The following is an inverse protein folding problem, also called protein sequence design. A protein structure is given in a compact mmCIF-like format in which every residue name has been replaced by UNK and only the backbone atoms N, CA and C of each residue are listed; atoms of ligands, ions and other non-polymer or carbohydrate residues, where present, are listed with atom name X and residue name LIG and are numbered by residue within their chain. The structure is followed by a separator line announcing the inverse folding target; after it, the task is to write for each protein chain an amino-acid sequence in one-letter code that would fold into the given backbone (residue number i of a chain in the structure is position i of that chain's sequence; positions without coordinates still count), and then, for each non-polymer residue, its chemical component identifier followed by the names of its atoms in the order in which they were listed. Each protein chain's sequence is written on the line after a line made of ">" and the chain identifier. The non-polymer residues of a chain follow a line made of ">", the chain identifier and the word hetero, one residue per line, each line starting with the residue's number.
data_IF_551837591720
#
_entry.id   IF_551837591720
#
_cell.length_a   1.000
_cell.length_b   1.000
_cell.length_c   1.000
_cell.angle_alpha   90.00
_cell.angle_beta   90.00
_cell.angle_gamma   90.00
#
_symmetry.space_group_name_H-M   'P 1'
#
loop_
_entity.id
_entity.type
_entity.pdbx_description
1 polymer ?
#
# COMPACT_ATOMS: atom_id res chain seq x y z
N UNK A 1 0.14 -13.99 6.67
CA UNK A 1 0.92 -12.55 5.87
C UNK A 1 1.70 -12.12 6.83
N UNK A 2 2.90 -11.73 7.05
CA UNK A 2 2.97 -11.19 7.46
C UNK A 2 3.05 -9.25 7.70
N UNK A 3 3.23 -8.95 9.45
CA UNK A 3 2.57 -7.77 9.13
C UNK A 3 3.50 -6.96 8.52
N UNK A 4 4.52 -6.91 8.31
CA UNK A 4 5.71 -5.97 7.31
C UNK A 4 5.39 -6.09 6.40
N UNK A 5 5.11 -6.82 5.98
CA UNK A 5 4.58 -7.24 4.18
C UNK A 5 3.79 -6.21 4.03
N UNK A 6 2.65 -6.01 4.66
CA UNK A 6 1.62 -4.70 4.66
C UNK A 6 2.32 -3.14 4.27
N UNK A 7 3.77 -2.97 4.68
CA UNK A 7 3.94 -1.73 4.58
C UNK A 7 5.17 -2.23 3.45
N UNK A 8 5.55 -0.72 3.22
CA UNK A 8 7.13 -0.26 2.59
C UNK A 8 8.12 -0.78 3.57
N UNK A 9 9.27 -1.08 3.55
CA UNK A 9 10.31 -0.84 4.26
C UNK A 9 10.62 0.31 5.69
N UNK A 10 10.66 1.36 5.13
CA UNK A 10 10.56 2.36 5.56
C UNK A 10 9.54 2.87 6.54
N UNK A 11 8.45 2.06 6.14
CA UNK A 11 7.09 2.63 6.86
C UNK A 11 7.14 1.45 8.03
N UNK A 12 7.73 0.42 8.10
CA UNK A 12 7.20 -1.11 9.06
C UNK A 12 7.74 -0.54 10.57
N UNK A 13 9.22 0.42 10.97
CA UNK A 13 8.92 1.01 12.18
C UNK A 13 7.98 1.51 12.63
N UNK A 14 7.69 2.81 12.45
CA UNK A 14 6.26 3.66 12.62
C UNK A 14 5.39 2.94 11.68
N UNK A 15 4.72 2.18 11.49
CA UNK A 15 3.43 0.92 11.33
C UNK A 15 3.46 0.16 12.93
N UNK A 16 4.77 -0.66 13.42
CA UNK A 16 5.13 -1.02 14.55
C UNK A 16 4.82 -0.25 15.70
N UNK A 17 4.81 0.57 15.86
CA UNK A 17 4.67 2.28 17.02
C UNK A 17 3.12 2.73 17.12
N UNK A 18 2.29 2.48 15.87
CA UNK A 18 1.20 2.57 15.48
C UNK A 18 0.11 1.67 15.92
N UNK A 19 0.22 0.39 15.79
CA UNK A 19 0.43 -1.13 16.04
C UNK A 19 -0.08 -0.82 17.77
N UNK A 20 1.42 -0.54 18.55
CA UNK A 20 1.82 -0.92 19.48
C UNK A 20 0.51 0.12 20.63
N UNK A 21 0.57 1.36 19.83
CA UNK A 21 -0.49 2.66 19.98
C UNK A 21 -2.14 2.29 20.00
N UNK A 22 -2.66 1.51 18.98
CA UNK A 22 -3.59 0.96 18.68
C UNK A 22 -4.12 -0.39 19.85
N UNK A 23 -3.07 -1.35 19.86
CA UNK A 23 -3.34 -2.48 21.04
C UNK A 23 -3.69 -1.26 22.75
N UNK A 24 -2.63 -0.42 23.03
CA UNK A 24 -2.36 0.32 24.28
C UNK A 24 -4.22 0.99 24.28
N UNK A 25 -4.88 1.90 23.21
CA UNK A 25 -5.99 2.21 23.33
C UNK A 25 -7.25 1.40 23.46
N UNK A 26 -6.82 0.38 22.70
CA UNK A 26 -7.80 -0.80 23.12
C UNK A 26 -7.96 -1.42 24.71
N UNK A 27 -6.83 -1.47 24.92
CA UNK A 27 -7.31 -2.10 25.97
C UNK A 27 -7.14 -0.98 27.22
N UNK A 28 -6.78 0.57 27.34
CA UNK A 28 -7.49 1.58 28.04
C UNK A 28 -8.89 1.92 28.16
N UNK A 29 -9.62 1.51 26.73
CA UNK A 29 -11.03 1.72 26.07
C UNK A 29 -11.99 0.72 27.25
N UNK A 30 -11.37 -0.50 27.14
CA UNK A 30 -11.69 -1.72 27.73
C UNK A 30 -12.25 -1.50 29.37
N UNK A 31 -11.04 -1.11 30.17
CA UNK A 31 -10.94 -0.86 31.00
C UNK A 31 -12.24 0.48 31.48
N UNK A 32 -12.06 1.64 31.29
CA UNK A 32 -12.96 2.72 31.34
C UNK A 32 -14.21 2.29 31.20
N UNK A 33 -14.48 1.49 30.00
CA UNK A 33 -15.87 1.01 30.12
C UNK A 33 -16.40 0.21 31.10
N UNK A 34 -15.33 -0.20 31.74
CA UNK A 34 -15.63 -1.28 32.69
C UNK A 34 -16.09 -0.55 34.04
N UNK A 35 -15.77 0.84 34.28
CA UNK A 35 -15.79 1.97 35.12
C UNK A 35 -16.89 2.58 34.53
N UNK A 36 -17.79 2.59 33.58
CA UNK A 36 -18.83 3.10 33.00
C UNK A 36 -18.16 4.42 32.80
N UNK A 37 -16.61 4.87 32.54
CA UNK A 37 -16.40 6.17 32.26
C UNK A 37 -16.52 6.29 30.25
N UNK A 38 -17.53 6.40 30.06
CA UNK A 38 -18.02 6.45 28.48
C UNK A 38 -17.65 7.64 27.86
N UNK A 39 -16.87 8.84 28.67
CA UNK A 39 -16.36 9.82 27.68
C UNK A 39 -15.03 9.84 27.87
N UNK A 40 -14.34 9.25 28.54
CA UNK A 40 -12.95 8.30 27.98
C UNK A 40 -12.75 7.69 26.89
N UNK A 41 -13.79 6.28 27.03
CA UNK A 41 -13.73 5.76 25.94
C UNK A 41 -13.94 6.45 24.48
N UNK A 42 -14.74 7.48 24.18
CA UNK A 42 -15.32 8.18 23.39
C UNK A 42 -13.54 8.72 22.66
N UNK A 43 -13.03 9.88 23.73
CA UNK A 43 -11.76 10.10 23.38
C UNK A 43 -10.75 8.83 22.85
N UNK A 44 -10.66 8.13 23.47
CA UNK A 44 -9.77 7.03 23.09
C UNK A 44 -9.89 6.37 21.85
N UNK A 45 -11.58 6.16 21.36
CA UNK A 45 -11.78 6.01 20.20
C UNK A 45 -11.73 6.78 18.77
N UNK A 46 -11.48 8.09 19.21
CA UNK A 46 -11.34 9.35 18.19
C UNK A 46 -9.86 8.87 17.61
N UNK A 47 -8.68 9.03 19.23
CA UNK A 47 -7.35 8.49 18.79
C UNK A 47 -7.53 7.19 18.33
N UNK A 48 -7.99 6.04 18.48
CA UNK A 48 -7.87 4.89 17.91
C UNK A 48 -8.27 4.87 16.60
N UNK A 49 -8.75 5.91 15.97
CA UNK A 49 -9.44 5.99 14.73
C UNK A 49 -8.38 6.85 13.65
N UNK A 50 -8.10 7.54 14.73
CA UNK A 50 -6.62 8.53 13.91
C UNK A 50 -4.84 7.33 13.53
N UNK A 51 -4.90 6.30 14.63
CA UNK A 51 -3.60 5.41 14.23
C UNK A 51 -4.30 4.31 13.48
N UNK A 52 -5.41 4.15 13.12
CA UNK A 52 -5.97 3.20 12.25
C UNK A 52 -5.75 3.70 10.56
N UNK A 53 -6.69 5.01 10.65
CA UNK A 53 -6.28 5.99 9.44
C UNK A 53 -4.73 5.65 9.00
N UNK A 54 -3.96 5.90 9.58
CA UNK A 54 -2.25 6.11 10.00
C UNK A 54 -1.79 5.15 9.37
N UNK A 55 -2.43 3.93 9.40
CA UNK A 55 -1.46 2.22 9.69
C UNK A 55 -2.36 2.25 7.78
N UNK A 56 -3.89 2.43 7.58
CA UNK A 56 -4.45 2.39 6.33
C UNK A 56 -3.88 3.31 5.43
N UNK A 57 -3.36 4.52 5.52
CA UNK A 57 -2.72 5.18 5.00
C UNK A 57 -1.02 4.39 4.49
N UNK A 58 -0.28 4.06 5.51
CA UNK A 58 0.76 3.47 4.81
C UNK A 58 0.82 2.35 4.17
N UNK A 59 -0.32 1.48 3.91
CA UNK A 59 -1.17 -0.07 3.36
C UNK A 59 -1.20 0.10 1.80
N UNK A 60 -1.96 1.63 2.06
CA UNK A 60 -2.19 2.30 0.96
C UNK A 60 -0.93 2.79 -0.12
N UNK A 61 -0.30 3.42 0.50
CA UNK A 61 1.08 3.93 0.24
C UNK A 61 1.94 2.68 -0.74
N UNK A 62 2.20 1.39 0.12
CA UNK A 62 2.78 0.51 -0.38
C UNK A 62 1.93 -0.21 -1.81
N UNK A 63 0.29 -0.20 -1.79
CA UNK A 63 -0.35 -0.90 -2.71
C UNK A 63 -0.01 0.22 -4.08
N UNK A 64 -0.13 1.43 -4.37
CA UNK A 64 0.46 2.55 -5.02
C UNK A 64 2.03 2.27 -5.66
N UNK A 65 2.94 1.79 -4.88
CA UNK A 65 3.97 2.14 -4.93
C UNK A 65 4.26 0.35 -5.83
N UNK A 66 3.93 -0.31 -5.10
CA UNK A 66 3.71 -2.17 -6.33
C UNK A 66 3.33 -1.40 -7.66
N UNK A 67 2.02 -0.98 -7.67
CA UNK A 67 1.71 -0.79 -9.09
C UNK A 67 1.95 0.26 -9.77
N UNK A 68 2.58 0.76 -9.17
CA UNK A 68 3.55 1.88 -10.11
C UNK A 68 4.99 0.78 -10.83
N UNK A 69 5.63 0.34 -9.49
CA UNK A 69 6.62 -0.43 -10.16
C UNK A 69 6.37 -1.49 -11.20
N UNK A 70 5.45 -2.09 -11.13
CA UNK A 70 4.89 -3.15 -11.93
C UNK A 70 4.65 -2.33 -13.37
N UNK A 71 3.92 -1.07 -13.24
CA UNK A 71 3.87 -0.20 -14.25
C UNK A 71 5.15 0.11 -15.50
N UNK A 72 6.15 0.03 -14.48
CA UNK A 72 7.69 0.67 -15.24
C UNK A 72 7.78 -0.50 -15.60
N UNK A 73 8.03 -1.23 -14.65
CA UNK A 73 8.25 -3.16 -15.34
C UNK A 73 7.43 -3.33 -16.95
N UNK A 74 6.27 -3.31 -16.82
CA UNK A 74 5.74 -3.42 -18.08
C UNK A 74 6.35 -2.49 -19.12
N UNK A 75 6.72 -0.93 -19.12
CA UNK A 75 6.41 -0.33 -20.36
C UNK A 75 8.07 -0.38 -20.31
N UNK A 76 9.35 -1.24 -19.44
CA UNK A 76 10.69 -1.41 -19.33
C UNK A 76 10.77 -3.18 -20.25
N UNK A 77 9.96 -3.61 -20.40
CA UNK A 77 10.25 -4.80 -21.43
C UNK A 77 11.05 -4.07 -22.69
N UNK A 78 11.55 -3.94 -23.14
CA UNK A 78 12.22 -3.36 -24.42
C UNK A 78 11.45 -4.62 -25.55
N UNK A 79 10.76 -4.04 -26.71
CA UNK A 79 10.22 -4.86 -27.02
C UNK A 79 11.66 -5.82 -27.90
N UNK A 80 11.50 -7.01 -27.67
CA UNK A 80 12.33 -7.93 -27.83
C UNK A 80 12.58 -7.68 -29.52
N UNK A 81 14.64 -7.76 -29.57
CA UNK A 81 15.20 -7.27 -31.09
C UNK A 81 14.24 -7.93 -32.04
N UNK A 82 13.58 -8.60 -31.74
CA UNK A 82 12.92 -10.23 -32.92
C UNK A 82 11.53 -9.55 -32.90
N UNK A 83 10.51 -8.68 -32.21
CA UNK A 83 9.62 -8.21 -32.22
C UNK A 83 9.70 -6.90 -32.83
N UNK A 84 10.78 -5.95 -32.90
CA UNK A 84 11.05 -4.99 -33.61
C UNK A 84 11.39 -5.27 -35.01
N UNK A 85 11.99 -6.29 -35.17
CA UNK A 85 12.44 -6.30 -36.80
C UNK A 85 11.34 -6.66 -37.16
N UNK A 86 10.07 -7.64 -36.63
CA UNK A 86 9.14 -8.30 -36.97
C UNK A 86 8.12 -7.23 -37.84
N UNK A 87 7.66 -6.04 -36.95
CA UNK A 87 6.87 -5.03 -36.97
C UNK A 87 7.32 -4.39 -38.03
N UNK A 88 8.79 -4.29 -38.26
CA UNK A 88 9.40 -3.44 -39.45
C UNK A 88 9.65 -3.81 -40.78
N UNK A 89 9.42 -5.51 -40.98
CA UNK A 89 9.26 -5.97 -41.95
C UNK A 89 7.74 -6.11 -42.29
N UNK A 90 6.85 -6.20 -41.58
CA UNK A 90 5.70 -6.11 -41.78
C UNK A 90 5.02 -4.76 -42.97
N UNK A 91 5.65 -3.94 -41.77
CA UNK A 91 5.27 -2.26 -42.24
C UNK A 91 6.15 -1.80 -43.43
N UNK A 92 7.36 -2.62 -43.68
CA UNK A 92 7.96 -2.56 -45.61
C UNK A 92 6.97 -3.02 -46.55
N UNK A 93 6.54 -5.01 -46.11
CA UNK A 93 5.73 -5.45 -47.14
C UNK A 93 4.32 -4.79 -47.40
N UNK A 94 3.70 -3.61 -46.96
CA UNK A 94 2.43 -2.82 -46.99
C UNK A 94 3.16 -1.36 -47.91
N UNK A 95 4.21 -1.26 -47.93
CA UNK A 95 4.73 -0.48 -48.62
C UNK A 95 5.33 -0.54 -50.34
N UNK A 96 5.47 -1.99 -50.56
CA UNK A 96 5.53 -2.74 -51.90
C UNK A 96 4.30 -3.39 -52.19
N UNK A 97 2.97 -2.93 -52.40
CA UNK A 97 1.27 -3.24 -52.46
C UNK A 97 1.08 -2.23 -52.99
N UNK A 98 1.30 -0.73 -52.99
CA UNK A 98 1.06 0.22 -53.30
C UNK A 98 1.60 0.66 -54.28
#
# INVERSE_FOLDING_TARGET
>A
MNFEEQFLPEDVERARKERACGIYLIERMKLEFEYGNFESVEHFYQDLRKTLNTLNYMRNNKVISDREKHQVMVKGIPLNPITVEQFLRMKNQRKNHE
#
